data_IF_151317691570
#
_entry.id   IF_151317691570
#
_cell.length_a   1.000
_cell.length_b   1.000
_cell.length_c   1.000
_cell.angle_alpha   90.00
_cell.angle_beta   90.00
_cell.angle_gamma   90.00
#
_symmetry.space_group_name_H-M   'P 1'
#
loop_
_entity.id
_entity.type
_entity.pdbx_description
1 polymer ?
#
# COMPACT_ATOMS: atom_id res chain seq x y z
N UNK A 1 -12.93 33.20 -15.63
CA UNK A 1 -13.07 32.43 -14.13
C UNK A 1 -12.30 31.68 -13.72
N UNK A 2 -10.94 32.48 -12.97
CA UNK A 2 -9.70 31.64 -12.73
C UNK A 2 -10.05 30.56 -11.26
N UNK A 3 -10.13 28.99 -12.00
CA UNK A 3 -10.79 28.18 -11.17
C UNK A 3 -9.14 28.01 -9.70
N UNK A 4 -9.19 28.27 -8.53
CA UNK A 4 -8.43 28.28 -7.59
C UNK A 4 -8.11 26.21 -7.82
N UNK A 5 -6.69 25.67 -8.11
CA UNK A 5 -6.28 24.80 -7.75
C UNK A 5 -6.32 24.50 -6.15
N UNK A 6 -7.25 23.53 -5.59
CA UNK A 6 -6.79 23.44 -4.17
C UNK A 6 -5.93 21.74 -4.06
N UNK A 7 -4.59 21.97 -3.73
CA UNK A 7 -4.34 20.62 -3.38
C UNK A 7 -3.97 20.61 -1.94
N UNK A 8 -4.69 19.67 -1.39
CA UNK A 8 -4.77 19.50 -0.45
C UNK A 8 -3.05 18.42 -0.17
N UNK A 9 -2.11 18.90 0.73
CA UNK A 9 -1.40 18.43 1.46
C UNK A 9 -1.99 17.58 2.51
N UNK A 10 -1.95 16.67 2.45
CA UNK A 10 -2.76 15.61 3.92
C UNK A 10 -1.67 15.67 5.00
N UNK A 11 -1.68 16.01 6.12
CA UNK A 11 -1.09 16.03 7.28
C UNK A 11 -0.16 14.97 8.31
N UNK A 12 0.83 15.42 8.73
CA UNK A 12 1.82 14.86 9.39
C UNK A 12 0.84 13.75 10.39
N UNK A 13 0.86 12.37 10.33
CA UNK A 13 0.85 11.80 11.66
C UNK A 13 1.85 11.05 12.56
N UNK A 14 2.64 11.51 13.47
CA UNK A 14 3.64 11.52 13.86
C UNK A 14 3.16 10.43 14.72
N UNK A 15 3.21 9.11 14.84
CA UNK A 15 2.94 7.64 15.68
C UNK A 15 4.26 7.53 16.67
N UNK A 16 3.90 7.81 17.90
CA UNK A 16 5.14 7.51 19.15
C UNK A 16 5.15 6.18 18.90
N UNK A 17 6.01 5.68 18.79
CA UNK A 17 6.44 4.08 18.70
C UNK A 17 7.66 3.75 19.15
N UNK A 18 8.67 2.88 20.29
CA UNK A 18 9.60 2.68 21.05
C UNK A 18 10.61 3.17 20.01
N UNK A 19 12.16 3.87 20.95
CA UNK A 19 13.20 4.45 20.45
C UNK A 19 13.35 4.20 19.19
N UNK A 20 13.43 5.60 18.01
CA UNK A 20 14.01 5.45 17.36
C UNK A 20 13.84 5.67 15.94
N UNK A 21 12.73 5.11 15.27
CA UNK A 21 11.92 5.75 13.89
C UNK A 21 10.81 6.32 13.95
N UNK A 22 11.39 7.50 13.19
CA UNK A 22 10.32 8.58 12.91
C UNK A 22 10.01 8.15 11.71
N UNK A 23 8.77 7.50 11.08
CA UNK A 23 8.37 6.92 10.02
C UNK A 23 7.42 8.38 9.09
N UNK A 24 7.66 9.07 8.00
CA UNK A 24 7.21 9.62 7.36
C UNK A 24 6.29 9.00 6.04
N UNK A 25 5.07 9.73 6.33
CA UNK A 25 4.04 9.16 5.29
C UNK A 25 3.68 10.44 4.42
N UNK A 26 4.16 10.18 3.13
CA UNK A 26 3.71 11.03 1.97
C UNK A 26 2.20 10.72 1.18
N UNK A 27 1.43 11.08 1.07
CA UNK A 27 0.40 11.26 0.18
C UNK A 27 -0.21 11.86 -1.06
N UNK A 28 -0.20 11.30 -2.26
CA UNK A 28 -0.40 12.12 -3.46
C UNK A 28 -1.55 11.34 -4.04
N UNK A 29 -2.44 12.39 -3.98
CA UNK A 29 -3.71 12.51 -4.42
C UNK A 29 -4.39 13.29 -5.96
N UNK A 30 -4.60 12.20 -7.11
CA UNK A 30 -5.50 13.40 -7.88
C UNK A 30 -7.11 12.63 -8.22
N UNK A 31 -7.41 13.77 -7.90
CA UNK A 31 -9.45 13.67 -8.01
C UNK A 31 -9.88 12.89 -9.10
N UNK A 32 -10.86 11.94 -8.41
CA UNK A 32 -11.69 11.36 -9.48
C UNK A 32 -12.06 12.39 -10.67
N UNK A 33 -12.69 13.58 -10.94
CA UNK A 33 -12.54 14.03 -12.51
C UNK A 33 -11.09 14.90 -13.32
N UNK A 34 -10.42 14.63 -12.27
CA UNK A 34 -9.17 14.85 -13.02
C UNK A 34 -7.89 13.51 -13.81
N UNK A 35 -8.39 12.25 -12.87
CA UNK A 35 -8.31 11.23 -13.08
C UNK A 35 -7.79 11.09 -14.60
N UNK A 36 -6.52 10.39 -15.07
CA UNK A 36 -6.00 9.49 -16.17
C UNK A 36 -4.67 9.03 -16.48
N UNK A 37 -4.95 8.23 -16.86
CA UNK A 37 -3.71 7.19 -17.24
C UNK A 37 -2.20 7.74 -17.58
N UNK A 38 -2.21 9.48 -18.05
CA UNK A 38 -1.06 10.16 -17.78
C UNK A 38 -0.73 10.97 -16.42
N UNK A 39 -1.52 10.77 -15.78
CA UNK A 39 -0.98 11.70 -14.27
C UNK A 39 0.20 11.15 -13.72
N UNK A 40 1.07 12.16 -13.24
CA UNK A 40 1.92 11.81 -12.70
C UNK A 40 1.62 12.61 -11.18
N UNK A 41 2.50 11.49 -10.09
CA UNK A 41 2.03 12.26 -9.19
C UNK A 41 3.09 13.34 -8.46
N UNK A 42 3.10 14.22 -7.50
CA UNK A 42 4.00 15.09 -7.50
C UNK A 42 5.02 14.86 -6.15
N UNK A 43 5.31 14.16 -5.17
CA UNK A 43 5.82 13.74 -4.25
C UNK A 43 5.90 12.34 -4.21
N UNK A 44 5.51 11.76 -4.77
CA UNK A 44 5.67 10.21 -5.11
C UNK A 44 6.08 9.81 -6.62
N UNK A 45 7.72 9.18 -6.54
CA UNK A 45 7.96 8.96 -7.62
C UNK A 45 6.96 7.77 -8.33
N UNK A 46 7.05 7.92 -9.72
CA UNK A 46 6.53 6.68 -10.67
C UNK A 46 6.65 5.23 -10.10
N UNK A 47 5.98 3.97 -10.21
CA UNK A 47 6.47 2.72 -10.26
C UNK A 47 7.68 3.06 -11.06
N UNK A 48 8.84 2.05 -10.17
CA UNK A 48 9.88 1.47 -10.83
C UNK A 48 9.52 -0.46 -11.33
N UNK A 49 10.41 -0.20 -12.60
CA UNK A 49 9.90 -1.98 -13.01
C UNK A 49 11.18 -3.01 -12.39
N UNK A 50 11.99 -2.19 -12.02
CA UNK A 50 13.38 -3.04 -11.24
C UNK A 50 13.49 -2.75 -10.06
N UNK A 51 12.94 -2.57 -8.93
CA UNK A 51 12.83 -2.28 -7.57
C UNK A 51 12.81 -3.89 -7.31
N UNK A 52 12.90 -4.26 -6.00
CA UNK A 52 12.74 -5.21 -5.03
C UNK A 52 11.65 -6.19 -5.22
N UNK A 53 10.70 -5.57 -5.04
CA UNK A 53 9.10 -5.52 -5.34
C UNK A 53 9.30 -6.71 -6.58
N UNK A 54 9.72 -6.39 -7.84
CA UNK A 54 9.39 -7.25 -9.22
C UNK A 54 9.92 -8.58 -8.72
N UNK A 55 11.25 -9.02 -8.12
CA UNK A 55 11.64 -10.36 -8.10
C UNK A 55 10.80 -10.69 -6.38
N UNK A 56 10.21 -10.33 -5.39
CA UNK A 56 9.82 -10.78 -4.41
C UNK A 56 8.55 -11.69 -4.56
N UNK A 57 8.51 -12.73 -4.05
CA UNK A 57 7.40 -14.03 -3.94
C UNK A 57 6.31 -13.47 -3.11
N UNK A 58 5.14 -13.05 -3.64
CA UNK A 58 3.72 -12.74 -3.22
C UNK A 58 2.79 -13.97 -3.01
N UNK A 59 2.65 -13.87 -1.59
CA UNK A 59 2.08 -14.70 -1.07
C UNK A 59 0.43 -14.37 -0.26
N UNK A 60 -1.06 -14.67 -0.69
CA UNK A 60 -1.77 -14.49 -0.27
C UNK A 60 -2.00 -14.84 1.10
N UNK A 61 -2.19 -14.34 2.57
CA UNK A 61 -2.12 -14.46 3.78
C UNK A 61 -3.45 -15.06 4.58
N UNK A 62 -4.31 -13.95 4.19
CA UNK A 62 -5.41 -13.96 4.78
C UNK A 62 -6.43 -13.46 3.91
N UNK A 63 -7.72 -13.76 3.46
CA UNK A 63 -8.75 -12.64 2.93
C UNK A 63 -9.01 -13.76 1.39
N UNK A 64 -9.86 -13.10 0.75
CA UNK A 64 -9.63 -13.99 -0.60
C UNK A 64 -9.74 -12.59 -1.69
N UNK A 65 -9.32 -13.23 -2.92
CA UNK A 65 -9.01 -12.12 -3.92
C UNK A 65 -10.27 -12.23 -4.90
N UNK A 66 -10.43 -11.02 -5.32
CA UNK A 66 -11.76 -10.97 -6.08
C UNK A 66 -11.46 -11.75 -7.35
N UNK A 67 -12.78 -12.19 -7.97
CA UNK A 67 -12.28 -13.03 -9.47
C UNK A 67 -12.17 -11.96 -10.72
N UNK A 68 -12.60 -10.70 -10.09
CA UNK A 68 -12.44 -9.77 -11.56
C UNK A 68 -11.15 -9.18 -11.53
N UNK A 69 -10.68 -8.90 -10.35
CA UNK A 69 -9.31 -8.52 -10.11
C UNK A 69 -8.11 -9.44 -10.88
N UNK A 70 -6.95 -8.85 -10.69
CA UNK A 70 -5.50 -9.08 -11.50
C UNK A 70 -5.02 -9.93 -10.10
N UNK A 71 -4.32 -10.77 -10.20
CA UNK A 71 -3.56 -11.78 -9.41
C UNK A 71 -2.66 -10.45 -8.80
N UNK A 72 -1.66 -11.33 -7.37
CA UNK A 72 -0.82 -10.65 -6.75
C UNK A 72 0.28 -10.20 -7.49
N UNK A 73 0.64 -10.44 -8.84
CA UNK A 73 1.23 -10.37 -9.53
C UNK A 73 1.76 -8.91 -10.30
N UNK A 74 0.08 -8.44 -10.14
CA UNK A 74 0.03 -7.23 -10.51
C UNK A 74 0.71 -5.69 -9.71
N UNK A 75 -0.04 -6.33 -8.72
CA UNK A 75 1.27 -5.39 -7.44
C UNK A 75 2.93 -5.17 -7.63
N UNK A 76 3.20 -6.19 -8.80
CA UNK A 76 4.93 -5.48 -8.64
C UNK A 76 5.60 -5.87 -10.64
N UNK A 77 4.66 -5.35 -11.55
CA UNK A 77 4.73 -5.36 -12.60
C UNK A 77 5.40 -4.28 -13.15
N UNK A 78 5.56 -3.10 -12.22
CA UNK A 78 5.71 -1.29 -12.39
C UNK A 78 4.79 -1.08 -13.05
N UNK A 79 3.55 -1.51 -13.40
CA UNK A 79 2.56 -0.41 -14.61
C UNK A 79 1.78 -0.20 -12.88
N UNK A 80 0.92 0.80 -13.69
CA UNK A 80 -0.29 1.66 -13.43
C UNK A 80 -1.50 1.70 -14.18
N UNK A 81 -2.94 1.23 -13.72
CA UNK A 81 -3.72 1.57 -14.78
C UNK A 81 -4.00 2.62 -15.86
N UNK A 82 -4.91 2.58 -17.04
CA UNK A 82 -4.16 3.54 -17.75
C UNK A 82 -5.92 4.13 -18.24
N UNK A 83 -7.01 3.41 -16.78
CA UNK A 83 -8.37 3.90 -16.87
C UNK A 83 -8.72 3.45 -15.48
N UNK A 84 -9.87 4.63 -15.04
CA UNK A 84 -10.21 4.91 -13.84
C UNK A 84 -10.78 3.66 -13.03
N UNK A 85 -11.30 2.19 -13.65
CA UNK A 85 -12.20 1.24 -13.38
C UNK A 85 -11.50 0.03 -14.17
N UNK A 86 -10.37 -0.13 -14.12
CA UNK A 86 -9.37 -1.69 -14.93
C UNK A 86 -9.00 -2.62 -14.22
N UNK A 87 -10.26 -3.37 -13.01
CA UNK A 87 -10.03 -4.82 -12.63
C UNK A 87 -8.82 -5.43 -12.83
N UNK A 88 -8.72 -5.60 -14.03
CA UNK A 88 -7.20 -6.49 -14.63
C UNK A 88 -6.43 -5.45 -14.61
N UNK A 89 -5.79 -4.42 -14.44
CA UNK A 89 -4.34 -3.90 -13.82
C UNK A 89 -4.79 -4.35 -12.50
N UNK A 90 -5.53 -4.61 -11.34
CA UNK A 90 -5.67 -4.04 -10.37
C UNK A 90 -5.42 -5.29 -9.13
N UNK A 91 -4.89 -5.56 -8.36
CA UNK A 91 -5.04 -6.27 -7.42
C UNK A 91 -6.51 -5.74 -6.28
N UNK A 92 -7.07 -6.47 -5.50
CA UNK A 92 -8.42 -6.42 -4.76
C UNK A 92 -8.71 -7.60 -4.12
N UNK A 93 -9.21 -7.09 -2.89
CA UNK A 93 -9.51 -8.53 -2.30
C UNK A 93 -11.06 -8.47 -2.43
N UNK A 94 -11.90 -9.71 -2.11
CA UNK A 94 -13.29 -9.72 -2.52
C UNK A 94 -14.07 -9.00 -1.91
N UNK A 95 -15.38 -8.83 -2.76
CA UNK A 95 -16.58 -8.43 -1.90
C UNK A 95 -17.02 -9.04 -0.87
N UNK A 96 -17.34 -8.24 0.16
CA UNK A 96 -18.18 -8.34 1.27
C UNK A 96 -16.94 -8.96 2.35
N UNK A 97 -15.71 -8.72 2.14
CA UNK A 97 -14.53 -9.22 3.09
C UNK A 97 -14.11 -7.68 4.23
N UNK A 98 -13.86 -7.50 4.59
CA UNK A 98 -12.92 -6.55 5.42
C UNK A 98 -11.43 -6.18 4.98
N UNK A 99 -11.17 -6.90 3.98
CA UNK A 99 -9.94 -6.75 3.29
C UNK A 99 -9.19 -8.24 3.79
N UNK A 100 -7.89 -8.01 3.51
CA UNK A 100 -7.15 -9.36 3.81
C UNK A 100 -5.64 -9.23 4.38
N UNK A 101 -4.45 -9.95 3.99
CA UNK A 101 -2.97 -10.13 4.28
C UNK A 101 -2.68 -10.73 3.07
N UNK A 102 -1.79 -9.69 2.74
CA UNK A 102 -0.37 -10.42 1.49
C UNK A 102 1.07 -10.25 2.32
N UNK A 103 1.77 -11.40 1.61
CA UNK A 103 3.22 -11.05 2.06
C UNK A 103 4.10 -10.88 1.06
N UNK A 104 4.71 -10.09 1.09
CA UNK A 104 6.18 -10.28 -0.13
C UNK A 104 7.32 -10.75 0.50
N UNK A 105 7.49 -11.58 0.12
CA UNK A 105 8.97 -12.39 0.14
C UNK A 105 10.31 -11.75 -0.78
N UNK A 106 11.04 -10.74 -0.40
CA UNK A 106 12.75 -10.54 -0.87
C UNK A 106 13.38 -11.47 -1.05
N UNK A 107 13.29 -12.79 -0.53
CA UNK A 107 14.33 -13.45 -0.68
C UNK A 107 16.03 -13.39 0.47
N UNK A 108 15.86 -12.32 0.80
CA UNK A 108 16.93 -11.66 1.81
C UNK A 108 16.73 -10.98 2.68
N UNK A 109 16.87 -10.74 3.78
CA UNK A 109 16.90 -9.52 4.75
C UNK A 109 17.75 -8.37 3.66
N UNK A 110 17.60 -7.15 3.36
CA UNK A 110 17.46 -5.80 2.92
C UNK A 110 17.86 -4.76 3.75
N UNK A 111 18.02 -3.63 3.55
CA UNK A 111 18.11 -2.15 4.15
C UNK A 111 16.91 -2.11 3.16
N UNK A 112 16.27 -1.19 3.64
CA UNK A 112 15.24 -0.75 2.88
C UNK A 112 14.81 0.99 3.20
N UNK A 113 14.91 1.64 1.83
CA UNK A 113 14.46 3.26 2.47
C UNK A 113 13.53 3.59 1.61
N UNK A 114 12.83 2.90 1.41
CA UNK A 114 11.06 3.60 0.66
C UNK A 114 10.51 2.41 0.37
N UNK A 115 8.82 2.53 0.56
CA UNK A 115 7.52 1.49 0.10
C UNK A 115 7.13 2.28 -0.31
N UNK A 116 6.58 2.35 -1.26
CA UNK A 116 5.84 3.20 -2.25
C UNK A 116 4.51 2.13 -2.53
N UNK A 117 2.87 2.68 -2.45
CA UNK A 117 2.32 1.59 -2.92
C UNK A 117 1.15 2.87 -3.65
N UNK A 118 0.48 2.31 -4.87
CA UNK A 118 -0.52 3.01 -5.85
C UNK A 118 -2.07 2.02 -5.67
N UNK A 119 -2.84 2.81 -6.04
CA UNK A 119 -4.30 2.68 -6.38
C UNK A 119 -5.05 3.80 -7.22
N UNK A 120 -5.75 3.06 -7.89
CA UNK A 120 -6.77 4.03 -8.91
C UNK A 120 -8.12 3.68 -9.01
N UNK A 121 -9.33 4.16 -8.88
CA UNK A 121 -10.66 4.07 -8.94
C UNK A 121 -11.44 4.97 -9.05
N UNK A 122 -12.55 4.88 -9.39
CA UNK A 122 -13.44 6.46 -9.36
C UNK A 122 -14.22 6.82 -8.10
N UNK A 123 -14.55 5.49 -7.22
CA UNK A 123 -14.95 5.68 -6.07
C UNK A 123 -14.46 5.26 -4.93
N UNK A 124 -15.21 4.84 -3.57
CA UNK A 124 -14.46 4.90 -2.41
C UNK A 124 -13.11 3.69 -2.18
N UNK A 125 -13.06 3.16 -3.63
CA UNK A 125 -12.19 2.00 -3.89
C UNK A 125 -10.96 2.46 -4.46
N UNK A 126 -10.84 3.94 -4.22
CA UNK A 126 -9.37 4.36 -4.95
C UNK A 126 -8.66 5.23 -3.33
N UNK A 127 -8.95 4.84 -2.50
CA UNK A 127 -8.48 5.01 -1.45
C UNK A 127 -7.39 3.79 -0.74
N UNK A 128 -6.45 4.29 0.34
CA UNK A 128 -5.41 3.20 0.91
C UNK A 128 -5.93 3.30 2.32
N UNK A 129 -6.10 1.43 2.53
CA UNK A 129 -6.16 1.58 4.25
C UNK A 129 -5.50 0.27 4.76
N UNK A 130 -4.29 0.65 5.00
CA UNK A 130 -3.51 -0.70 5.46
C UNK A 130 -2.52 -0.55 6.89
N UNK A 131 -2.38 -1.64 7.60
CA UNK A 131 -1.07 -1.68 8.01
C UNK A 131 0.01 -2.11 7.70
N UNK A 132 1.38 -1.70 7.38
CA UNK A 132 2.69 -2.79 7.28
C UNK A 132 3.12 -2.81 8.35
N UNK A 133 3.70 -4.12 8.54
CA UNK A 133 4.58 -4.85 8.91
C UNK A 133 5.92 -5.58 8.11
N UNK A 134 7.14 -5.56 8.66
CA UNK A 134 8.36 -5.92 8.34
C UNK A 134 8.73 -7.15 9.38
N UNK A 135 10.19 -7.84 8.82
CA UNK A 135 10.44 -8.66 10.19
C UNK A 135 12.03 -9.33 8.67
N UNK A 136 12.81 -9.36 9.14
CA UNK A 136 13.96 -10.30 8.70
C UNK A 136 14.15 -11.92 9.15
N UNK A 137 12.78 -12.50 9.76
CA UNK A 137 12.65 -13.77 9.61
C UNK A 137 13.63 -14.08 10.97
N UNK A 138 14.49 -13.34 11.48
CA UNK A 138 15.17 -13.95 12.58
C UNK A 138 14.70 -14.34 13.99
N UNK A 139 13.35 -13.75 14.57
CA UNK A 139 13.01 -13.70 15.44
C UNK A 139 12.55 -15.38 15.52
N UNK A 140 12.81 -16.09 16.93
CA UNK A 140 12.80 -17.72 17.29
C UNK A 140 11.05 -17.51 16.93
N UNK A 141 9.95 -16.50 17.08
CA UNK A 141 8.20 -16.83 17.06
C UNK A 141 8.26 -16.30 15.94
N UNK A 142 9.44 -16.19 14.75
CA UNK A 142 8.62 -15.62 13.66
C UNK A 142 7.14 -16.67 12.65
N UNK A 143 6.22 -16.15 12.66
CA UNK A 143 5.09 -16.85 12.05
C UNK A 143 5.16 -16.02 10.76
N UNK A 144 5.67 -16.19 9.50
CA UNK A 144 5.72 -15.83 8.19
C UNK A 144 3.76 -15.19 7.75
N UNK A 145 3.24 -15.49 7.99
CA UNK A 145 1.23 -16.15 7.60
C UNK A 145 0.72 -16.35 8.54
N UNK A 146 0.41 -14.95 9.52
CA UNK A 146 -0.13 -14.51 10.46
C UNK A 146 -1.13 -14.04 10.11
N UNK A 147 -2.61 -15.28 10.06
CA UNK A 147 -4.12 -14.64 9.84
C UNK A 147 -4.51 -14.24 10.85
N UNK A 148 -5.57 -13.12 9.89
CA UNK A 148 -6.10 -11.78 10.83
C UNK A 148 -7.06 -12.65 12.10
N UNK A 149 -7.10 -11.98 12.91
CA UNK A 149 -7.05 -12.53 14.01
C UNK A 149 -5.72 -12.34 15.15
N UNK A 150 -4.65 -12.93 14.57
CA UNK A 150 -3.52 -12.86 15.03
C UNK A 150 -2.44 -11.43 15.20
N UNK A 151 -1.95 -10.82 16.09
CA UNK A 151 -1.28 -9.74 15.98
C UNK A 151 -0.01 -9.90 15.38
N UNK A 152 0.47 -9.46 14.05
CA UNK A 152 1.75 -9.59 13.54
C UNK A 152 3.25 -9.58 14.52
N UNK A 153 2.75 -8.63 15.70
CA UNK A 153 3.69 -7.93 16.64
C UNK A 153 4.19 -9.47 17.62
N UNK A 154 2.87 -9.92 17.99
CA UNK A 154 3.52 -11.15 19.23
C UNK A 154 3.92 -12.29 18.26
N UNK A 155 4.37 -12.43 16.42
CA UNK A 155 4.86 -13.77 16.15
C UNK A 155 5.87 -13.12 15.36
N UNK A 156 6.94 -12.22 15.72
CA UNK A 156 8.12 -11.73 15.59
C UNK A 156 8.06 -10.74 14.00
N UNK A 157 6.94 -10.02 14.08
CA UNK A 157 7.10 -9.18 13.04
C UNK A 157 7.26 -7.60 13.81
N UNK A 158 7.38 -6.66 13.10
CA UNK A 158 7.32 -5.37 13.33
C UNK A 158 6.49 -4.50 12.83
N UNK A 159 5.63 -3.59 13.82
CA UNK A 159 4.85 -2.35 13.21
C UNK A 159 5.66 -1.48 12.41
N UNK A 160 5.76 -0.95 10.92
CA UNK A 160 6.05 -0.09 10.17
C UNK A 160 5.13 1.10 10.77
N UNK A 161 3.75 1.20 9.79
CA UNK A 161 3.03 2.25 9.52
C UNK A 161 1.56 2.15 9.65
N UNK A 162 1.13 2.85 9.53
CA UNK A 162 -0.83 2.74 9.28
C UNK A 162 -0.64 3.62 8.01
N UNK A 163 -1.18 3.43 6.60
CA UNK A 163 -1.62 3.93 5.57
C UNK A 163 -2.92 4.17 5.87
N UNK A 164 -3.82 5.46 6.02
CA UNK A 164 -5.04 6.09 5.56
C UNK A 164 -5.28 7.05 4.33
N UNK A 165 -5.27 6.96 3.47
CA UNK A 165 -5.90 8.15 2.46
C UNK A 165 -7.19 8.15 2.24
N UNK A 166 -7.88 7.86 3.04
CA UNK A 166 -9.90 8.20 3.49
C UNK A 166 -9.64 9.65 3.25
N UNK A 167 -10.87 9.86 2.84
CA UNK A 167 -11.63 12.17 2.47
C UNK A 167 -12.02 11.67 3.73
N UNK A 168 -11.72 13.06 4.21
CA UNK A 168 -12.20 13.86 5.82
C UNK A 168 -14.20 13.74 4.94
N UNK A 169 -14.30 13.44 3.73
CA UNK A 169 -15.31 13.62 3.20
C UNK A 169 -15.71 13.05 1.52
N UNK A 170 -17.12 12.56 1.50
CA UNK A 170 -17.05 12.49 0.18
C UNK A 170 -16.42 10.80 -0.01
N UNK A 171 -16.46 10.11 -1.28
CA UNK A 171 -16.40 9.25 -1.54
C UNK A 171 -15.15 8.83 -2.02
N UNK A 172 -14.00 9.87 -1.89
CA UNK A 172 -12.38 9.88 -2.37
C UNK A 172 -11.97 9.45 -3.49
N UNK A 173 -13.03 9.28 -4.95
CA UNK A 173 -12.30 8.19 -5.39
C UNK A 173 -11.12 9.29 -6.64
N UNK A 174 -10.66 8.46 -6.77
CA UNK A 174 -8.92 9.09 -7.76
C UNK A 174 -7.43 8.05 -7.68
N UNK A 175 -6.98 8.93 -8.09
CA UNK A 175 -5.78 8.16 -8.18
C UNK A 175 -4.83 8.46 -7.01
N UNK A 176 -4.08 7.35 -6.34
CA UNK A 176 -3.55 7.52 -5.06
C UNK A 176 -2.19 7.30 -4.85
N UNK A 177 -1.49 7.69 -4.32
CA UNK A 177 0.14 6.17 -4.21
C UNK A 177 0.49 7.50 -2.68
N UNK A 178 1.31 6.39 -1.95
CA UNK A 178 1.65 6.33 -0.87
C UNK A 178 3.11 6.35 -0.88
N UNK A 179 3.62 7.13 -0.02
CA UNK A 179 5.16 6.70 0.34
C UNK A 179 5.72 6.53 1.71
N UNK A 180 6.15 5.84 1.92
CA UNK A 180 6.72 5.61 3.73
C UNK A 180 8.37 5.37 3.15
N UNK A 181 8.74 6.46 4.34
CA UNK A 181 10.15 6.93 4.29
C UNK A 181 10.54 6.72 6.01
N UNK A 182 11.79 7.11 6.09
CA UNK A 182 12.53 7.52 7.38
C UNK A 182 13.24 8.46 7.47
N UNK A 183 13.52 9.85 8.30
CA UNK A 183 14.14 10.89 7.86
C UNK A 183 15.88 10.12 8.11
N UNK A 184 16.08 9.30 8.60
CA UNK A 184 17.17 8.32 8.53
C UNK A 184 17.69 7.86 7.37
N UNK A 185 17.17 7.93 6.13
CA UNK A 185 17.30 7.01 5.46
C UNK A 185 17.04 5.91 5.14
N UNK A 186 16.52 4.91 6.53
CA UNK A 186 16.66 3.57 6.27
C UNK A 186 14.93 3.39 7.48
N UNK A 187 14.40 2.59 6.71
CA UNK A 187 13.11 1.75 7.76
C UNK A 187 13.59 0.52 8.09
N UNK A 188 14.83 0.09 7.95
CA UNK A 188 15.48 -1.18 8.88
C UNK A 188 16.27 -2.14 7.52
N UNK A 189 16.15 -3.43 8.05
CA UNK A 189 16.65 -4.51 7.40
C UNK A 189 15.75 -5.50 7.52
N UNK A 190 15.27 -5.82 6.54
CA UNK A 190 14.01 -6.57 6.57
C UNK A 190 14.11 -7.67 5.48
N UNK A 191 13.18 -8.82 5.62
CA UNK A 191 12.95 -9.86 4.31
C UNK A 191 11.81 -10.06 4.08
N UNK A 192 10.89 -9.68 4.86
CA UNK A 192 9.16 -10.10 4.81
C UNK A 192 8.63 -8.90 4.90
N UNK A 193 7.85 -8.44 4.07
CA UNK A 193 6.55 -7.40 4.20
C UNK A 193 5.63 -8.05 4.47
N UNK A 194 4.76 -7.61 4.82
CA UNK A 194 3.17 -8.02 5.50
C UNK A 194 2.18 -6.68 5.24
N UNK A 195 1.15 -6.81 4.46
CA UNK A 195 0.22 -5.77 4.29
C UNK A 195 -0.69 -6.87 5.01
N UNK A 196 -1.46 -5.93 5.56
CA UNK A 196 -2.63 -5.79 6.50
C UNK A 196 -3.63 -5.27 5.90
N UNK A 197 -4.37 -5.35 4.80
CA UNK A 197 -5.23 -4.36 3.98
C UNK A 197 -6.63 -4.41 4.79
N UNK A 198 -7.25 -3.24 4.60
CA UNK A 198 -8.95 -2.94 5.24
C UNK A 198 -9.80 -2.74 4.48
N UNK A 199 -10.82 -2.74 4.23
CA UNK A 199 -12.29 -2.18 3.20
C UNK A 199 -12.23 -0.62 3.49
N UNK A 200 -12.41 -0.02 2.17
CA UNK A 200 -12.47 1.32 2.64
C UNK A 200 -14.00 1.90 2.23
N UNK A 201 -14.82 1.06 1.80
CA UNK A 201 -16.17 0.87 1.58
C UNK A 201 -17.09 0.47 2.93
N UNK A 202 -18.32 1.27 2.97
CA UNK A 202 -18.84 0.81 3.78
C UNK A 202 -20.38 1.05 3.65
N UNK A 203 -20.46 0.97 2.39
CA UNK A 203 -22.23 1.86 1.71
C UNK A 203 -23.16 0.14 1.03
N UNK A 204 -21.92 -0.39 0.34
CA UNK A 204 -22.04 -1.59 -0.51
C UNK A 204 -21.48 -3.03 -0.52
N UNK A 205 -21.00 -2.79 0.03
CA UNK A 205 -20.29 -4.38 0.20
C UNK A 205 -18.88 -4.48 -1.26
N UNK A 206 -18.73 -3.83 -2.43
CA UNK A 206 -18.11 -4.34 -3.31
C UNK A 206 -16.53 -3.79 -2.72
N UNK A 207 -16.13 -2.86 -1.84
CA UNK A 207 -15.32 -2.12 -1.41
C UNK A 207 -14.06 -2.52 -0.89
N UNK A 208 -12.98 -3.14 -1.79
CA UNK A 208 -11.95 -3.32 -1.53
C UNK A 208 -11.18 -2.34 -2.20
N UNK A 209 -10.00 -1.73 -1.71
CA UNK A 209 -8.90 -0.71 -2.60
C UNK A 209 -8.07 -1.70 -3.69
N UNK A 210 -8.14 -0.82 -5.08
CA UNK A 210 -8.10 -1.13 -6.29
C UNK A 210 -6.61 -0.96 -5.98
N UNK A 211 -5.32 -1.53 -5.59
CA UNK A 211 -4.28 -1.84 -5.42
C UNK A 211 -3.50 -2.06 -6.96
N UNK A 212 -2.54 -1.39 -7.61
CA UNK A 212 -2.35 -1.47 -8.77
C UNK A 212 -0.88 -1.81 -9.06
N UNK A 213 -0.09 -1.41 -7.23
CA UNK A 213 1.48 -1.44 -7.38
C UNK A 213 2.11 -1.20 -6.57
N UNK A 214 3.30 -2.00 -5.64
CA UNK A 214 3.82 -1.93 -4.54
C UNK A 214 5.85 -1.60 -5.17
N UNK A 215 5.86 -0.35 -4.80
CA UNK A 215 7.07 -0.46 -4.96
C UNK A 215 8.53 -0.23 -3.73
N UNK A 216 9.32 -1.54 -3.62
CA UNK A 216 9.95 -1.99 -2.75
C UNK A 216 11.95 -1.15 -3.03
N UNK A 217 11.79 -0.20 -1.92
CA UNK A 217 13.75 0.56 -2.82
C UNK A 217 14.47 -0.12 -1.15
N UNK A 218 15.81 -0.03 -2.28
CA UNK A 218 17.02 -0.48 -1.07
C UNK A 218 17.55 0.93 -0.79
N UNK A 219 18.22 0.65 0.39
CA UNK A 219 18.82 1.84 0.70
C UNK A 219 20.53 1.64 -0.18
N UNK A 220 20.61 2.88 -1.03
CA UNK A 220 21.59 2.95 -1.51
C UNK A 220 23.06 3.17 -0.70
#
# INVERSE_FOLDING_TARGET
MRIKFVTFIAALTVGVGFAGFAVKIVIDHNSGSEANGSFKFKNVPPPAKDDLGAKAKLTLVDGAMDSNGADLSALTDGLLPTEEDQPSANFFFDERTDGGRFLMDLGSAIELSQINTYSWHPTTRGPQLYKLYASDGADPKFNGEPKRGVDPVSCGWRFIATVSSLPETGEGGGQYAASITDPSGSLGKYRYLLFDCYATENSDDWGNTFYSEVDVLAKK
#
